data_IF_168575356754
#
_entry.id   IF_168575356754
#
_cell.length_a   1.000
_cell.length_b   1.000
_cell.length_c   1.000
_cell.angle_alpha   90.00
_cell.angle_beta   90.00
_cell.angle_gamma   90.00
#
_symmetry.space_group_name_H-M   'P 1'
#
loop_
_entity.id
_entity.type
_entity.pdbx_description
1 polymer ?
#
# COMPACT_ATOMS: atom_id res chain seq x y z
N UNK A 1 3.43 -27.53 -8.72
CA UNK A 1 2.79 -26.80 -7.55
C UNK A 1 3.81 -26.41 -6.44
N UNK A 2 4.63 -25.67 -5.92
CA UNK A 2 5.36 -25.71 -5.11
C UNK A 2 4.89 -25.96 -3.75
N UNK A 3 5.80 -26.75 -2.39
CA UNK A 3 5.12 -26.45 -1.43
C UNK A 3 5.27 -25.34 -0.97
N UNK A 4 4.80 -24.85 0.45
CA UNK A 4 5.04 -24.17 1.46
C UNK A 4 6.34 -23.99 1.81
N UNK A 5 6.89 -25.28 2.34
CA UNK A 5 8.38 -24.88 2.60
C UNK A 5 9.18 -24.59 1.55
N UNK A 6 9.08 -25.00 0.35
CA UNK A 6 9.87 -24.60 -1.07
C UNK A 6 9.75 -23.04 -1.22
N UNK A 7 8.78 -22.60 -1.00
CA UNK A 7 8.30 -20.96 -0.73
C UNK A 7 9.14 -20.17 -0.19
N UNK A 8 9.02 -20.68 0.98
CA UNK A 8 9.83 -19.92 2.37
C UNK A 8 11.17 -19.96 2.07
N UNK A 9 11.40 -20.90 1.60
CA UNK A 9 13.22 -20.95 1.47
C UNK A 9 13.68 -20.07 0.05
N UNK A 10 12.62 -19.24 -0.65
CA UNK A 10 12.96 -18.13 -1.05
C UNK A 10 13.04 -16.58 -0.53
N UNK A 11 12.50 -16.93 0.56
CA UNK A 11 12.77 -16.04 1.80
C UNK A 11 13.86 -15.73 2.73
N UNK A 12 14.75 -15.63 2.74
CA UNK A 12 16.00 -15.95 3.49
C UNK A 12 15.54 -15.71 5.03
N UNK A 13 15.23 -14.18 5.06
CA UNK A 13 14.72 -13.63 6.73
C UNK A 13 14.03 -14.78 7.26
N UNK A 14 13.43 -15.56 6.80
CA UNK A 14 12.61 -16.35 8.07
C UNK A 14 12.80 -17.49 8.20
N UNK A 15 14.54 -18.29 7.82
CA UNK A 15 15.15 -18.88 8.19
C UNK A 15 16.13 -18.28 10.02
N UNK A 16 15.68 -17.03 10.15
CA UNK A 16 16.87 -16.61 11.23
C UNK A 16 16.36 -16.43 12.68
N UNK A 17 17.14 -16.55 13.74
CA UNK A 17 16.80 -16.60 15.23
C UNK A 17 16.62 -14.97 15.25
N UNK A 18 15.76 -15.26 16.27
CA UNK A 18 15.27 -13.76 16.56
C UNK A 18 15.53 -13.99 18.50
N UNK A 19 16.09 -13.40 19.41
CA UNK A 19 16.06 -13.75 20.57
C UNK A 19 16.05 -15.17 20.65
N UNK A 20 16.92 -16.20 20.35
CA UNK A 20 17.01 -16.98 20.55
C UNK A 20 16.09 -18.13 20.09
N UNK A 21 14.81 -18.20 19.14
CA UNK A 21 14.08 -18.23 19.06
C UNK A 21 13.68 -18.20 17.22
N UNK A 22 13.11 -19.04 16.80
CA UNK A 22 12.70 -19.15 15.40
C UNK A 22 11.87 -17.93 14.95
N UNK A 23 12.48 -17.13 14.01
CA UNK A 23 11.17 -15.93 13.69
C UNK A 23 9.71 -16.56 13.31
N UNK A 24 8.73 -15.43 13.74
CA UNK A 24 7.69 -15.91 13.18
C UNK A 24 6.99 -14.43 12.88
N UNK A 25 7.38 -13.81 11.30
CA UNK A 25 7.43 -12.67 10.57
C UNK A 25 5.03 -12.32 10.84
N UNK A 26 4.70 -11.85 11.33
CA UNK A 26 3.57 -11.48 11.12
C UNK A 26 3.06 -9.85 11.34
N UNK A 27 4.53 -8.90 10.61
CA UNK A 27 4.35 -7.52 10.15
C UNK A 27 4.38 -7.56 8.98
N UNK A 28 3.67 -7.70 8.07
CA UNK A 28 3.60 -7.89 6.37
C UNK A 28 2.63 -7.05 6.13
N UNK A 29 1.87 -6.95 6.69
CA UNK A 29 1.52 -5.12 6.58
C UNK A 29 1.95 -3.90 6.87
N UNK A 30 3.36 -4.20 7.14
CA UNK A 30 3.95 -2.78 7.12
C UNK A 30 4.99 -2.83 6.26
N UNK A 31 5.47 -3.89 5.87
CA UNK A 31 6.50 -4.36 4.72
C UNK A 31 6.59 -5.59 4.52
N UNK A 32 6.42 -6.33 3.77
CA UNK A 32 6.86 -8.28 3.39
C UNK A 32 8.24 -8.38 3.22
N UNK A 33 8.47 -9.37 3.27
CA UNK A 33 9.85 -10.07 3.37
C UNK A 33 10.21 -10.31 1.60
N UNK A 34 11.29 -10.14 1.44
CA UNK A 34 12.07 -9.88 -0.26
C UNK A 34 12.28 -11.82 -0.89
N UNK A 35 12.02 -12.04 -1.87
CA UNK A 35 12.78 -13.27 -2.35
C UNK A 35 13.78 -13.32 -2.76
N UNK A 36 14.52 -14.47 -3.19
CA UNK A 36 15.75 -14.33 -3.26
C UNK A 36 16.13 -13.75 -5.03
N UNK A 37 14.95 -14.02 -5.82
CA UNK A 37 14.63 -13.11 -7.34
C UNK A 37 14.93 -11.84 -7.05
N UNK A 38 14.54 -11.11 -5.77
CA UNK A 38 14.36 -9.42 -6.16
C UNK A 38 16.00 -9.15 -5.44
N UNK A 39 16.59 -9.94 -4.52
CA UNK A 39 18.03 -9.73 -3.80
C UNK A 39 18.73 -9.78 -5.04
N UNK A 40 18.86 -10.47 -5.79
CA UNK A 40 19.41 -11.30 -6.78
C UNK A 40 19.69 -10.04 -8.07
N UNK A 41 18.57 -10.18 -8.43
CA UNK A 41 17.92 -8.96 -9.60
C UNK A 41 19.10 -7.89 -8.76
N UNK A 42 18.92 -7.34 -7.75
CA UNK A 42 19.31 -5.77 -6.77
C UNK A 42 20.99 -5.99 -6.97
N UNK A 43 21.88 -7.35 -6.79
CA UNK A 43 22.70 -7.51 -6.72
C UNK A 43 23.66 -7.76 -8.02
N UNK A 44 22.65 -8.23 -9.39
CA UNK A 44 22.72 -8.39 -10.09
C UNK A 44 23.18 -6.91 -11.08
N UNK A 45 22.53 -5.91 -11.08
CA UNK A 45 22.37 -4.70 -11.46
C UNK A 45 23.43 -4.10 -10.35
N UNK A 46 23.65 -3.93 -9.75
CA UNK A 46 25.32 -3.35 -9.09
C UNK A 46 26.50 -3.85 -9.53
N UNK A 47 26.31 -4.81 -9.55
CA UNK A 47 27.73 -5.82 -9.65
C UNK A 47 28.19 -6.14 -11.39
N UNK A 48 26.70 -5.44 -12.13
CA UNK A 48 27.16 -5.63 -13.93
C UNK A 48 26.70 -4.69 -14.24
N UNK A 49 25.23 -4.60 -14.36
CA UNK A 49 24.71 -3.37 -15.48
C UNK A 49 24.35 -2.13 -14.93
N UNK A 50 25.07 -1.30 -13.39
CA UNK A 50 24.94 -0.70 -13.19
C UNK A 50 25.74 0.77 -14.18
N UNK A 51 24.33 1.58 -14.09
CA UNK A 51 24.68 3.00 -14.97
C UNK A 51 23.25 4.08 -14.88
N UNK A 52 23.68 5.11 -15.14
CA UNK A 52 22.57 5.91 -15.56
C UNK A 52 21.76 5.40 -16.46
N UNK A 53 20.34 6.13 -16.83
CA UNK A 53 19.42 5.47 -17.71
C UNK A 53 18.94 6.92 -18.72
N UNK A 54 18.31 6.23 -19.69
CA UNK A 54 17.77 7.87 -20.78
C UNK A 54 18.92 8.54 -21.33
N UNK A 55 20.51 8.78 -21.10
CA UNK A 55 21.35 9.85 -21.61
C UNK A 55 22.49 9.12 -22.26
N UNK A 56 22.91 7.85 -21.42
CA UNK A 56 23.74 6.92 -22.46
C UNK A 56 23.71 5.76 -23.35
N UNK A 57 24.45 6.77 -24.57
CA UNK A 57 24.54 5.80 -25.81
C UNK A 57 25.54 4.71 -25.64
N UNK A 58 25.92 4.20 -24.48
CA UNK A 58 26.76 2.89 -24.36
C UNK A 58 25.93 2.05 -23.60
N UNK A 59 26.69 0.40 -23.76
CA UNK A 59 25.82 -0.32 -23.49
C UNK A 59 25.51 -0.88 -22.16
N UNK A 60 25.74 -0.12 -21.23
CA UNK A 60 25.65 -0.23 -20.11
C UNK A 60 24.39 0.65 -19.66
N UNK A 61 24.29 1.84 -20.31
CA UNK A 61 22.57 2.59 -20.15
C UNK A 61 21.73 1.97 -20.69
N UNK A 62 22.17 1.69 -21.88
CA UNK A 62 20.96 1.07 -22.67
C UNK A 62 20.27 -0.09 -22.10
N UNK A 63 20.97 -0.90 -21.74
CA UNK A 63 20.33 -2.14 -20.60
C UNK A 63 20.02 -1.59 -19.23
N UNK A 64 20.30 -0.93 -18.65
CA UNK A 64 19.59 -0.56 -17.39
C UNK A 64 18.88 0.36 -17.76
N UNK A 65 18.44 1.01 -19.16
CA UNK A 65 17.32 1.98 -19.22
C UNK A 65 16.13 0.91 -19.58
N UNK A 66 16.60 0.02 -20.53
CA UNK A 66 15.89 -1.26 -20.76
C UNK A 66 15.02 -2.16 -19.90
N UNK A 67 15.62 -2.74 -18.92
CA UNK A 67 15.78 -2.88 -17.73
C UNK A 67 14.82 -2.21 -16.92
N UNK A 68 15.12 -0.71 -16.50
CA UNK A 68 13.72 -0.37 -15.75
C UNK A 68 12.76 -0.18 -16.25
N UNK A 69 12.95 0.74 -17.92
CA UNK A 69 11.28 0.45 -18.54
C UNK A 69 10.33 -0.90 -18.69
N UNK A 70 11.80 -1.79 -18.79
CA UNK A 70 10.79 -3.52 -18.43
C UNK A 70 9.73 -3.50 -17.54
N UNK A 71 9.89 -2.72 -16.10
CA UNK A 71 9.44 -2.81 -14.92
C UNK A 71 8.72 -1.87 -15.17
N UNK A 72 8.15 -0.78 -15.57
CA UNK A 72 7.27 -0.04 -16.03
C UNK A 72 6.28 -0.54 -16.72
N UNK A 73 6.44 -1.69 -17.62
CA UNK A 73 5.83 -2.16 -18.50
C UNK A 73 5.11 -3.49 -17.57
N UNK A 74 5.44 -4.28 -16.89
CA UNK A 74 5.10 -4.97 -16.07
C UNK A 74 4.26 -5.03 -15.12
N UNK A 75 4.26 -3.04 -14.37
CA UNK A 75 3.44 -2.66 -13.76
C UNK A 75 2.18 -2.78 -14.20
N UNK A 76 2.56 -1.80 -15.75
CA UNK A 76 1.44 -1.51 -16.25
C UNK A 76 0.30 -2.68 -16.80
N UNK A 77 1.14 -3.80 -16.97
CA UNK A 77 0.55 -5.18 -17.32
C UNK A 77 -0.54 -5.60 -16.06
N UNK A 78 0.47 -5.51 -14.42
CA UNK A 78 -0.20 -5.80 -13.48
C UNK A 78 -1.34 -5.33 -12.85
N UNK A 79 -1.49 -3.96 -13.55
CA UNK A 79 -2.59 -3.28 -13.27
C UNK A 79 -3.90 -3.17 -14.16
N UNK A 80 -3.41 -3.54 -15.63
CA UNK A 80 -4.19 -3.91 -16.74
C UNK A 80 -4.03 -2.01 -16.70
N UNK A 81 -3.41 -1.81 -16.72
CA UNK A 81 -3.42 -0.24 -17.02
C UNK A 81 -3.31 0.00 -19.46
N UNK A 82 -3.97 1.03 -19.44
CA UNK A 82 -4.12 0.99 -20.82
C UNK A 82 -3.00 1.09 -21.74
N UNK A 83 -1.52 1.90 -20.66
CA UNK A 83 -0.40 2.36 -21.34
C UNK A 83 0.75 2.22 -20.30
N UNK A 84 1.85 2.23 -20.33
CA UNK A 84 2.93 2.27 -19.58
C UNK A 84 3.33 3.56 -19.12
N UNK A 85 2.71 4.56 -20.04
CA UNK A 85 2.98 6.13 -20.40
C UNK A 85 1.94 6.46 -19.04
N UNK A 86 1.11 5.85 -18.28
CA UNK A 86 0.18 6.43 -17.06
C UNK A 86 0.84 5.73 -15.62
N UNK A 87 2.01 5.08 -15.55
CA UNK A 87 2.90 4.28 -14.94
C UNK A 87 3.72 5.37 -14.15
N UNK A 88 3.35 6.12 -13.31
CA UNK A 88 4.35 7.29 -12.93
C UNK A 88 5.70 6.75 -11.73
N UNK A 89 6.61 6.30 -11.49
CA UNK A 89 7.24 5.80 -10.35
C UNK A 89 7.47 7.55 -9.52
N UNK A 90 7.51 6.52 -8.06
CA UNK A 90 7.56 7.95 -7.12
C UNK A 90 8.26 6.67 -5.48
N UNK A 91 8.39 7.82 -4.73
CA UNK A 91 9.15 6.85 -3.36
C UNK A 91 8.31 6.16 -2.85
N UNK A 92 6.90 5.93 -3.26
CA UNK A 92 5.97 4.89 -2.24
C UNK A 92 4.76 5.69 -2.38
N UNK A 93 3.51 4.82 -2.27
CA UNK A 93 2.00 5.47 -1.96
C UNK A 93 2.16 6.86 -1.54
N UNK A 94 2.55 7.31 -0.19
CA UNK A 94 2.85 8.55 0.01
C UNK A 94 3.69 9.69 -1.09
N UNK A 95 4.17 9.32 -1.60
CA UNK A 95 4.57 10.19 -2.74
C UNK A 95 4.17 10.31 -4.23
N UNK A 96 3.11 9.27 -4.07
CA UNK A 96 2.34 9.69 -5.67
C UNK A 96 0.76 9.97 -4.85
N UNK A 97 0.21 9.99 -3.90
CA UNK A 97 -0.55 10.82 -3.37
C UNK A 97 -0.55 12.00 -3.05
N UNK A 98 1.02 12.78 -2.55
CA UNK A 98 1.16 13.63 -2.48
C UNK A 98 1.59 14.56 -3.97
N UNK A 99 2.11 13.55 -4.93
CA UNK A 99 2.24 14.40 -6.15
C UNK A 99 0.64 14.79 -7.01
N UNK A 100 -0.61 13.99 -6.66
CA UNK A 100 -2.24 14.19 -6.79
C UNK A 100 -2.31 15.22 -6.02
N UNK A 101 -2.16 15.55 -4.71
CA UNK A 101 -2.90 16.57 -3.80
C UNK A 101 -1.69 17.84 -4.52
N UNK A 102 -0.73 17.75 -4.86
CA UNK A 102 -0.15 18.79 -5.06
C UNK A 102 0.21 19.70 -6.69
N UNK A 103 -0.13 18.67 -7.18
CA UNK A 103 -0.54 19.17 -8.93
C UNK A 103 -2.36 19.17 -9.29
N UNK A 104 -2.93 17.99 -8.89
CA UNK A 104 -4.18 18.01 -9.73
C UNK A 104 -4.90 19.02 -8.33
N UNK A 105 -4.63 19.01 -6.99
CA UNK A 105 -5.04 19.40 -6.45
C UNK A 105 -5.11 21.00 -6.38
N UNK A 106 -3.70 21.40 -6.47
CA UNK A 106 -3.53 23.20 -6.82
C UNK A 106 -4.60 23.19 -8.37
N UNK A 107 -4.77 22.75 -9.34
CA UNK A 107 -5.27 22.76 -10.53
C UNK A 107 -6.51 23.24 -10.35
N UNK A 108 -7.07 22.13 -9.47
CA UNK A 108 -8.64 21.81 -9.32
C UNK A 108 -9.34 22.44 -8.48
N UNK A 109 -8.62 22.82 -7.18
CA UNK A 109 -9.39 23.07 -5.76
C UNK A 109 -9.47 24.54 -5.95
N UNK A 110 -10.66 24.86 -5.06
CA UNK A 110 -11.20 26.32 -5.06
C UNK A 110 -12.00 26.42 -3.34
N UNK A 111 -12.05 27.38 -3.07
CA UNK A 111 -12.44 27.73 -1.59
C UNK A 111 -14.13 27.07 -1.79
N UNK A 112 -14.27 26.41 -0.81
CA UNK A 112 -16.01 25.52 -0.70
C UNK A 112 -15.88 24.77 -0.91
N UNK A 113 -15.05 24.29 -2.31
CA UNK A 113 -14.98 22.66 -2.67
C UNK A 113 -14.83 21.48 -1.39
N UNK A 114 -15.10 20.31 -1.36
CA UNK A 114 -15.34 19.33 -0.77
C UNK A 114 -13.83 18.00 -1.25
N UNK A 115 -13.22 17.70 -0.23
CA UNK A 115 -12.12 16.70 -0.66
C UNK A 115 -12.78 15.26 0.67
N UNK A 116 -12.91 14.40 0.16
CA UNK A 116 -13.58 13.26 1.13
C UNK A 116 -12.71 12.24 1.11
N UNK A 117 -12.29 12.05 2.35
CA UNK A 117 -11.50 10.72 2.73
C UNK A 117 -12.27 10.00 3.99
N UNK A 118 -11.86 8.74 4.29
CA UNK A 118 -12.44 7.93 4.96
C UNK A 118 -11.92 7.38 6.65
N UNK A 119 -12.77 7.51 7.56
CA UNK A 119 -12.30 6.98 9.10
C UNK A 119 -11.02 5.80 8.58
N UNK A 120 -11.16 5.20 8.13
CA UNK A 120 -9.77 3.97 7.50
C UNK A 120 -8.69 4.66 7.02
N UNK A 121 -8.77 5.34 6.91
CA UNK A 121 -7.31 5.99 5.76
C UNK A 121 -6.40 5.89 6.89
N UNK A 122 -5.16 5.02 6.41
CA UNK A 122 -3.90 5.49 6.44
C UNK A 122 -3.43 7.22 6.22
N UNK A 123 -2.93 7.43 7.35
CA UNK A 123 -2.27 9.12 7.33
C UNK A 123 -1.62 9.67 6.28
N UNK A 124 -0.68 8.73 5.37
CA UNK A 124 -0.86 9.40 3.79
C UNK A 124 -1.63 9.14 2.87
N UNK A 125 -2.91 9.12 3.27
CA UNK A 125 -4.38 9.28 2.21
C UNK A 125 -4.90 10.16 3.03
N UNK A 126 -4.43 10.83 4.17
CA UNK A 126 -5.09 12.44 4.94
C UNK A 126 -4.34 13.41 4.59
N UNK A 127 -3.70 13.15 5.42
CA UNK A 127 -2.61 14.57 5.34
C UNK A 127 -2.27 15.31 4.32
N UNK A 128 -1.83 14.82 2.77
CA UNK A 128 -1.76 15.80 1.77
C UNK A 128 -3.08 16.29 1.66
N UNK A 129 -4.34 15.80 1.95
CA UNK A 129 -5.14 16.41 1.28
C UNK A 129 -6.16 17.48 2.46
N UNK A 130 -5.47 17.32 3.79
CA UNK A 130 -5.54 18.18 5.14
C UNK A 130 -5.09 19.95 4.42
N UNK A 131 -3.47 19.30 3.98
CA UNK A 131 -2.37 20.50 3.42
C UNK A 131 -2.94 21.04 2.07
N UNK A 132 -3.34 20.51 1.41
CA UNK A 132 -3.90 20.91 0.28
C UNK A 132 -5.11 21.97 0.07
N UNK A 133 -6.22 21.31 0.83
CA UNK A 133 -7.32 21.82 1.23
C UNK A 133 -7.49 23.43 2.20
N UNK A 134 -6.35 23.45 2.94
CA UNK A 134 -5.56 24.67 3.88
C UNK A 134 -5.46 25.52 3.01
N UNK A 135 -4.77 25.17 1.86
CA UNK A 135 -3.93 26.24 0.82
C UNK A 135 -4.86 26.54 -0.57
N UNK A 136 -5.90 25.78 -0.69
CA UNK A 136 -6.84 26.22 -1.66
C UNK A 136 -8.43 26.76 -0.66
N UNK A 137 -8.37 27.09 0.64
CA UNK A 137 -9.50 26.90 1.00
C UNK A 137 -10.80 25.86 1.12
N UNK A 138 -10.35 24.36 0.14
CA UNK A 138 -11.69 23.44 0.69
C UNK A 138 -11.67 22.91 1.75
N UNK A 139 -12.40 22.14 2.22
CA UNK A 139 -12.64 21.67 3.56
C UNK A 139 -12.36 19.68 2.67
N UNK A 140 -12.05 19.03 4.16
CA UNK A 140 -11.80 17.63 3.81
C UNK A 140 -13.06 17.07 4.71
N UNK A 141 -14.00 16.35 4.40
CA UNK A 141 -14.90 15.74 5.36
C UNK A 141 -14.91 14.39 4.98
N UNK A 142 -15.61 13.41 6.43
CA UNK A 142 -14.79 12.12 6.37
C UNK A 142 -16.32 11.29 6.14
N UNK A 143 -15.88 10.02 5.61
CA UNK A 143 -16.67 8.95 5.49
C UNK A 143 -16.42 8.40 6.62
N UNK A 144 -17.79 7.71 7.61
CA UNK A 144 -17.65 7.54 8.66
C UNK A 144 -17.24 5.90 8.34
N UNK A 145 -17.47 5.42 9.72
CA UNK A 145 -17.27 3.55 9.72
C UNK A 145 -17.90 3.26 10.89
N UNK A 146 -18.71 1.75 10.53
CA UNK A 146 -19.40 1.17 11.48
C UNK A 146 -18.46 0.51 12.57
N UNK A 147 -18.98 0.08 13.34
CA UNK A 147 -18.66 -0.95 14.31
C UNK A 147 -17.59 -1.91 14.02
N UNK A 148 -18.65 -2.50 13.14
CA UNK A 148 -18.11 -3.94 12.37
C UNK A 148 -16.54 -3.19 11.31
N UNK A 149 -16.58 -1.92 11.29
CA UNK A 149 -14.97 -1.82 10.75
C UNK A 149 -15.19 -1.63 8.94
N UNK A 150 -16.66 -1.41 8.37
CA UNK A 150 -17.12 -1.44 7.33
C UNK A 150 -17.33 0.64 6.90
N UNK A 151 -17.16 1.03 5.83
CA UNK A 151 -17.68 2.36 5.88
C UNK A 151 -18.86 2.24 5.93
N UNK A 152 -19.92 3.61 6.13
CA UNK A 152 -21.30 3.82 5.82
C UNK A 152 -21.36 4.23 4.24
N UNK A 153 -21.78 3.82 3.36
CA UNK A 153 -22.23 4.02 2.18
C UNK A 153 -23.25 5.21 1.85
N UNK A 154 -24.34 4.77 3.23
CA UNK A 154 -25.24 5.70 3.00
C UNK A 154 -25.21 7.22 3.11
N UNK A 155 -24.04 7.20 4.18
CA UNK A 155 -23.53 8.21 4.55
C UNK A 155 -22.44 9.13 3.41
N UNK A 156 -21.85 8.23 3.20
CA UNK A 156 -20.86 8.39 1.68
C UNK A 156 -21.85 9.10 0.51
N UNK A 157 -22.83 8.34 -0.01
CA UNK A 157 -24.22 8.81 -0.61
C UNK A 157 -24.56 10.49 -0.67
N UNK A 158 -24.87 10.59 0.74
CA UNK A 158 -25.65 11.57 1.31
C UNK A 158 -24.56 12.99 1.33
N UNK A 159 -23.41 12.24 1.46
CA UNK A 159 -22.27 13.24 1.83
C UNK A 159 -22.09 14.60 -0.04
N UNK A 160 -21.62 13.31 -0.84
CA UNK A 160 -21.71 13.41 -2.45
C UNK A 160 -23.45 14.36 -2.65
N UNK A 161 -24.61 13.66 -2.36
CA UNK A 161 -25.37 14.40 -2.78
C UNK A 161 -25.65 16.16 -2.43
N UNK A 162 -25.22 16.25 -1.21
CA UNK A 162 -25.14 17.42 -0.35
C UNK A 162 -24.06 18.89 -1.05
N UNK A 163 -23.30 18.17 -1.50
CA UNK A 163 -21.78 18.78 -1.53
C UNK A 163 -20.98 18.66 -2.69
N UNK A 164 -20.43 19.79 -3.33
CA UNK A 164 -19.65 19.98 -4.06
C UNK A 164 -18.35 19.21 -3.93
N UNK A 165 -18.02 17.65 -4.35
CA UNK A 165 -17.19 17.18 -3.83
C UNK A 165 -15.72 17.06 -5.33
N UNK A 166 -14.88 17.41 -5.37
CA UNK A 166 -13.99 17.39 -5.90
C UNK A 166 -12.92 16.10 -6.25
N UNK A 167 -12.66 15.84 -5.46
CA UNK A 167 -11.84 14.31 -5.22
C UNK A 167 -12.95 13.72 -3.63
N UNK A 168 -12.40 12.32 -4.15
CA UNK A 168 -12.66 11.02 -3.39
C UNK A 168 -11.20 10.42 -2.95
N UNK A 169 -10.50 10.40 -1.97
CA UNK A 169 -9.80 9.60 -1.39
C UNK A 169 -9.99 8.70 -0.62
N UNK A 170 -9.46 7.05 -0.69
CA UNK A 170 -10.17 5.97 -0.26
C UNK A 170 -8.89 4.98 -0.04
N UNK A 171 -8.97 3.83 1.19
CA UNK A 171 -8.25 3.10 0.42
C UNK A 171 -8.93 1.90 0.11
N UNK A 172 -8.66 1.09 -0.50
CA UNK A 172 -9.25 -0.23 -1.18
C UNK A 172 -8.94 -1.30 -0.01
N UNK A 173 -8.08 -1.12 0.38
CA UNK A 173 -7.79 -2.07 1.93
C UNK A 173 -7.24 -1.51 3.52
N UNK A 174 -7.97 -1.47 4.49
CA UNK A 174 -7.49 -1.13 5.82
C UNK A 174 -6.58 -1.43 6.18
N UNK A 175 -5.15 -0.95 6.49
CA UNK A 175 -4.40 -1.37 6.94
C UNK A 175 -4.29 -1.92 8.38
N UNK A 176 -4.80 -1.12 8.97
CA UNK A 176 -5.25 -1.30 10.32
C UNK A 176 -6.10 -2.55 10.46
N UNK A 177 -7.24 -2.87 9.95
CA UNK A 177 -8.52 -3.88 10.26
C UNK A 177 -8.63 -4.62 9.15
N UNK A 178 -8.37 -4.85 8.11
CA UNK A 178 -8.43 -5.64 6.70
C UNK A 178 -9.52 -5.09 5.90
N UNK A 179 -10.30 -4.68 6.32
CA UNK A 179 -11.50 -4.51 5.42
C UNK A 179 -11.18 -4.14 4.04
N UNK A 180 -12.16 -4.81 3.46
CA UNK A 180 -11.93 -4.52 1.44
C UNK A 180 -13.19 -3.83 1.37
N UNK A 181 -12.85 -2.25 1.18
CA UNK A 181 -13.99 -1.71 0.81
C UNK A 181 -14.49 -1.50 -0.39
N UNK A 182 -15.70 -1.24 -0.68
CA UNK A 182 -16.25 -1.59 -2.19
C UNK A 182 -16.09 -0.39 -3.19
N UNK A 183 -15.20 -0.39 -3.88
CA UNK A 183 -14.48 0.54 -4.63
C UNK A 183 -15.63 0.98 -5.65
N UNK A 184 -15.86 -0.32 -6.82
CA UNK A 184 -16.65 -0.35 -7.56
C UNK A 184 -17.71 0.66 -7.40
N UNK A 185 -18.56 0.53 -6.64
CA UNK A 185 -19.80 1.00 -5.92
C UNK A 185 -19.51 2.95 -5.83
N UNK A 186 -17.93 2.96 -4.73
CA UNK A 186 -17.37 4.08 -4.70
C UNK A 186 -16.97 5.03 -5.97
N UNK A 187 -16.45 4.37 -6.52
CA UNK A 187 -16.21 5.36 -7.81
C UNK A 187 -17.33 5.80 -8.51
N UNK A 188 -18.29 4.70 -9.54
CA UNK A 188 -19.38 4.51 -9.72
C UNK A 188 -20.19 6.14 -9.20
N UNK A 189 -20.32 5.93 -7.72
CA UNK A 189 -21.15 7.23 -7.18
C UNK A 189 -20.62 8.32 -7.38
N UNK A 190 -18.75 8.41 -6.88
CA UNK A 190 -18.16 9.71 -7.01
C UNK A 190 -18.02 10.48 -8.42
N UNK A 191 -18.61 9.38 -9.17
CA UNK A 191 -18.15 10.03 -10.82
C UNK A 191 -19.76 10.77 -11.20
N UNK A 192 -20.89 9.74 -10.91
CA UNK A 192 -21.82 10.36 -11.22
C UNK A 192 -22.35 11.40 -10.33
N UNK A 193 -21.31 12.03 -9.46
CA UNK A 193 -21.88 13.41 -8.94
C UNK A 193 -20.42 14.24 -9.38
N UNK A 194 -19.48 14.07 -10.65
CA UNK A 194 -18.53 14.94 -11.20
C UNK A 194 -17.08 14.85 -10.05
N UNK A 195 -17.14 13.94 -9.13
CA UNK A 195 -16.01 14.00 -8.51
C UNK A 195 -14.91 12.93 -8.83
N UNK A 196 -13.53 13.19 -9.04
CA UNK A 196 -12.86 12.40 -8.89
C UNK A 196 -12.13 11.43 -8.08
N UNK A 197 -11.59 10.10 -8.23
CA UNK A 197 -11.27 9.32 -7.13
C UNK A 197 -9.68 8.65 -7.44
N UNK A 198 -9.26 8.99 -5.84
CA UNK A 198 -7.65 8.62 -5.57
C UNK A 198 -8.25 6.51 -4.64
N UNK A 199 -7.70 6.24 -5.23
CA UNK A 199 -7.46 5.16 -4.70
C UNK A 199 -6.32 4.61 -4.04
N UNK A 200 -5.93 4.39 -2.41
CA UNK A 200 -4.96 4.02 -1.89
C UNK A 200 -4.91 2.52 -2.14
N UNK A 201 -3.56 1.91 -2.75
CA UNK A 201 -3.86 0.52 -2.76
C UNK A 201 -2.78 -0.24 -1.94
N UNK A 202 -2.15 0.37 -1.44
CA UNK A 202 -1.01 0.08 -0.67
C UNK A 202 -1.13 -0.90 0.18
N UNK A 203 -2.69 -1.91 0.68
CA UNK A 203 -3.12 -3.01 0.64
C UNK A 203 -3.39 -4.02 -0.07
N UNK A 204 -3.60 -3.36 -1.30
CA UNK A 204 -4.45 -4.06 -2.20
C UNK A 204 -3.95 -5.16 -3.14
N UNK A 205 -2.47 -4.54 -3.76
CA UNK A 205 -1.67 -4.85 -4.89
C UNK A 205 -0.88 -6.41 -4.17
N UNK A 206 -1.30 -6.91 -2.86
CA UNK A 206 -0.52 -7.52 -2.16
C UNK A 206 -1.42 -9.18 -2.11
N UNK A 207 -2.80 -8.67 -2.38
CA UNK A 207 -3.86 -9.45 -1.70
C UNK A 207 -4.91 -9.69 -2.91
N UNK A 208 -5.12 -8.70 -3.37
CA UNK A 208 -6.50 -8.78 -4.46
C UNK A 208 -5.62 -8.17 -5.71
N UNK A 209 -6.50 -8.86 -6.46
CA UNK A 209 -6.49 -8.43 -8.36
C UNK A 209 -6.62 -7.36 -8.23
N UNK A 210 -6.32 -6.30 -9.41
CA UNK A 210 -6.38 -4.80 -9.52
C UNK A 210 -6.33 -4.88 -10.78
N UNK A 211 -7.58 -4.46 -10.97
CA UNK A 211 -7.64 -3.40 -12.88
C UNK A 211 -8.15 -2.63 -12.52
N UNK A 212 -7.45 -1.46 -12.94
CA UNK A 212 -7.57 -0.08 -12.82
C UNK A 212 -8.55 0.42 -14.14
N UNK A 213 -8.58 -0.56 -15.43
CA UNK A 213 -9.48 0.10 -16.13
C UNK A 213 -11.01 -0.87 -16.24
N UNK A 214 -11.31 -1.95 -15.13
CA UNK A 214 -12.34 -2.37 -15.05
C UNK A 214 -13.20 -1.57 -14.10
N UNK A 215 -12.55 -1.08 -12.99
CA UNK A 215 -12.86 -0.23 -12.18
C UNK A 215 -12.98 1.37 -12.16
N UNK A 216 -12.25 1.73 -13.26
CA UNK A 216 -12.27 3.18 -14.05
C UNK A 216 -11.74 4.07 -13.05
N UNK A 217 -10.90 3.80 -12.18
CA UNK A 217 -9.71 4.46 -11.03
C UNK A 217 -9.54 5.51 -12.09
N UNK A 218 -9.77 7.08 -11.24
CA UNK A 218 -8.51 8.18 -11.65
C UNK A 218 -7.42 8.17 -11.66
N UNK A 219 -7.29 7.72 -10.43
CA UNK A 219 -5.52 7.63 -9.47
C UNK A 219 -5.52 6.52 -8.64
N UNK A 220 -4.84 5.57 -8.76
CA UNK A 220 -4.20 4.53 -7.63
C UNK A 220 -3.04 4.68 -7.11
N UNK A 221 -2.71 4.46 -6.57
CA UNK A 221 -1.26 4.55 -5.78
C UNK A 221 -0.86 3.22 -4.90
N UNK A 222 0.15 2.75 -4.96
CA UNK A 222 0.76 1.58 -4.06
C UNK A 222 2.22 1.71 -3.56
N UNK A 223 3.02 0.84 -2.74
CA UNK A 223 4.29 0.78 -2.54
C UNK A 223 4.87 -0.67 -2.80
N UNK A 224 6.13 -0.62 -3.47
CA UNK A 224 6.51 -2.01 -3.68
C UNK A 224 7.17 -2.77 -2.70
N UNK A 225 7.41 -1.93 -1.29
CA UNK A 225 8.36 -3.11 -0.03
C UNK A 225 6.72 -3.45 0.65
N UNK A 226 5.69 -3.42 0.09
CA UNK A 226 5.02 -4.20 0.33
C UNK A 226 3.74 -5.09 -0.28
N UNK A 227 4.67 -5.26 -2.00
CA UNK A 227 4.67 -6.37 -2.92
C UNK A 227 5.70 -7.20 -3.44
N UNK A 228 6.54 -7.29 -2.47
CA UNK A 228 7.60 -7.99 -2.27
C UNK A 228 8.90 -7.50 -2.79
N UNK A 229 8.59 -6.53 -3.04
CA UNK A 229 9.88 -5.05 -3.86
C UNK A 229 10.38 -4.41 -2.99
N UNK A 230 11.88 -3.91 -2.93
CA UNK A 230 12.58 -2.90 -2.75
C UNK A 230 11.60 -1.64 -1.96
N UNK A 231 12.60 -1.35 -0.95
CA UNK A 231 12.04 -0.02 -0.04
C UNK A 231 12.28 1.38 -1.12
N UNK A 232 11.46 2.22 -1.17
CA UNK A 232 12.06 3.62 -1.94
C UNK A 232 11.70 3.86 -2.93
N UNK A 233 10.94 2.58 -3.41
CA UNK A 233 10.04 2.54 -4.73
C UNK A 233 8.23 2.35 -4.81
N UNK A 234 8.03 3.40 -5.00
CA UNK A 234 6.05 3.52 -5.17
C UNK A 234 5.71 4.13 -6.72
N UNK A 235 4.26 3.47 -6.67
CA UNK A 235 4.07 3.35 -8.37
C UNK A 235 2.53 4.51 -7.85
N UNK A 236 2.31 5.38 -8.50
CA UNK A 236 0.94 6.05 -8.97
C UNK A 236 1.01 6.16 -10.37
N UNK A 237 -0.79 5.25 -10.65
CA UNK A 237 -1.36 5.32 -11.70
C UNK A 237 -2.15 6.30 -12.10
N UNK A 238 -2.32 7.02 -13.05
CA UNK A 238 -3.52 7.94 -13.69
C UNK A 238 -4.16 7.98 -14.71
N UNK A 239 -5.35 8.08 -14.43
CA UNK A 239 -5.97 8.47 -16.25
C UNK A 239 -5.16 9.18 -17.14
N UNK A 240 -4.81 8.91 -18.48
CA UNK A 240 -3.66 9.96 -19.69
C UNK A 240 -4.31 11.68 -19.15
N UNK A 241 -5.53 11.24 -19.42
CA UNK A 241 -5.95 13.01 -19.12
C UNK A 241 -5.78 13.65 -18.38
N UNK A 242 -6.06 13.13 -17.13
CA UNK A 242 -5.56 13.77 -16.18
C UNK A 242 -4.05 13.80 -15.78
N UNK A 243 -3.42 13.13 -15.86
CA UNK A 243 -2.15 13.42 -15.93
C UNK A 243 -1.41 14.33 -16.69
N UNK A 244 -1.55 14.53 -18.03
CA UNK A 244 -1.57 15.29 -19.43
C UNK A 244 -1.70 16.97 -18.76
N UNK A 245 -3.00 16.59 -18.33
CA UNK A 245 -3.47 18.30 -17.61
C UNK A 245 -3.05 18.53 -16.24
N UNK A 246 -2.22 17.91 -15.41
CA UNK A 246 -1.73 17.92 -14.19
C UNK A 246 -0.33 18.77 -14.57
N UNK A 247 0.11 20.16 -13.62
CA UNK A 247 1.03 20.75 -13.59
C UNK A 247 2.33 19.58 -13.44
N UNK A 248 3.74 19.87 -13.76
CA UNK A 248 4.49 19.40 -13.13
C UNK A 248 4.95 19.60 -11.48
N UNK A 249 4.83 18.52 -10.76
CA UNK A 249 5.40 17.96 -9.41
C UNK A 249 6.78 19.10 -8.82
N UNK A 250 7.87 18.13 -9.37
CA UNK A 250 8.92 18.33 -8.89
C UNK A 250 9.65 18.67 -10.41
N UNK A 251 10.79 19.81 -9.88
CA UNK A 251 11.58 20.53 -11.02
C UNK A 251 12.95 20.00 -10.91
N UNK A 252 13.48 19.51 -12.27
CA UNK A 252 14.96 19.53 -12.47
C UNK A 252 15.19 18.44 -13.89
N UNK A 253 16.41 17.63 -14.03
CA UNK A 253 16.60 16.94 -15.26
C UNK A 253 15.65 16.00 -15.26
N UNK A 254 15.79 15.56 -15.99
CA UNK A 254 14.76 14.48 -17.18
C UNK A 254 13.33 14.83 -17.09
N UNK A 255 12.90 15.81 -16.52
CA UNK A 255 11.32 15.98 -16.57
C UNK A 255 10.90 17.38 -17.47
N UNK A 256 12.27 17.90 -18.00
CA UNK A 256 12.07 18.95 -18.83
C UNK A 256 12.39 18.46 -20.90
N UNK A 257 12.19 19.41 -21.23
CA UNK A 257 12.18 19.19 -22.89
C UNK A 257 13.31 20.27 -23.36
N UNK A 258 12.92 21.57 -23.23
CA UNK A 258 13.88 22.95 -23.26
C UNK A 258 13.99 23.31 -21.90
N UNK A 259 15.37 24.00 -21.37
CA UNK A 259 15.70 25.10 -20.09
C UNK A 259 16.27 25.91 -20.99
N UNK A 260 15.59 27.26 -20.75
CA UNK A 260 16.45 28.77 -20.89
C UNK A 260 15.98 29.38 -19.88
N UNK A 261 17.23 30.24 -19.60
CA UNK A 261 17.06 31.60 -18.63
C UNK A 261 15.46 32.03 -18.70
N UNK A 262 15.16 32.20 -19.68
CA UNK A 262 14.14 33.16 -20.39
C UNK A 262 12.59 31.56 -20.17
N UNK A 263 12.67 30.71 -19.93
CA UNK A 263 11.55 29.86 -19.77
C UNK A 263 11.96 28.56 -19.90
N UNK A 264 10.90 27.72 -19.67
CA UNK A 264 11.40 25.99 -19.43
C UNK A 264 10.23 25.55 -20.11
N UNK A 265 10.57 24.08 -20.72
CA UNK A 265 9.16 23.27 -21.29
C UNK A 265 9.35 21.85 -20.61
N UNK A 266 8.79 21.17 -20.68
CA UNK A 266 8.11 20.07 -19.61
C UNK A 266 8.40 18.76 -20.87
N UNK A 267 8.60 17.46 -20.17
CA UNK A 267 8.57 16.68 -21.15
C UNK A 267 7.18 15.96 -21.13
N UNK A 268 7.07 14.69 -22.09
CA UNK A 268 5.78 13.88 -21.70
C UNK A 268 5.48 12.99 -20.99
N UNK A 269 4.79 12.52 -20.51
CA UNK A 269 4.27 11.71 -19.91
C UNK A 269 5.43 10.33 -20.15
N UNK A 270 5.70 9.22 -19.30
CA UNK A 270 5.79 9.49 -17.70
C UNK A 270 6.46 10.60 -17.16
N UNK A 271 7.87 10.75 -17.60
CA UNK A 271 8.75 11.28 -17.37
C UNK A 271 8.76 12.92 -16.71
N UNK A 272 7.74 13.73 -17.25
CA UNK A 272 7.35 14.70 -16.76
C UNK A 272 6.97 14.78 -15.41
N UNK A 273 6.67 13.57 -14.44
CA UNK A 273 6.46 13.79 -13.49
C UNK A 273 7.81 12.91 -12.64
N UNK A 274 9.13 12.69 -13.15
CA UNK A 274 10.64 12.05 -12.73
C UNK A 274 11.58 12.74 -12.99
N UNK A 275 11.75 13.61 -11.74
CA UNK A 275 12.43 14.46 -11.96
C UNK A 275 14.12 13.95 -11.27
N UNK A 276 15.32 14.26 -12.55
CA UNK A 276 16.05 14.17 -11.62
C UNK A 276 16.80 12.61 -12.00
N UNK A 277 17.55 11.62 -11.06
CA UNK A 277 18.24 10.22 -11.47
C UNK A 277 16.71 9.72 -10.69
N UNK A 278 16.22 8.54 -11.06
CA UNK A 278 15.46 7.81 -10.14
C UNK A 278 16.54 6.99 -9.55
N UNK A 279 15.41 6.08 -8.43
CA UNK A 279 15.82 4.78 -7.87
C UNK A 279 16.21 3.73 -8.81
N UNK A 280 17.16 3.48 -9.52
CA UNK A 280 17.03 2.98 -10.66
C UNK A 280 17.15 1.29 -10.28
N UNK A 281 18.10 1.21 -9.79
CA UNK A 281 18.25 -0.29 -9.08
C UNK A 281 17.03 -1.32 -8.30
N UNK A 282 16.40 -0.39 -7.48
CA UNK A 282 15.65 -1.00 -6.87
C UNK A 282 13.79 -1.02 -8.39
N UNK A 283 13.97 -0.09 -8.59
CA UNK A 283 12.75 -0.38 -9.48
C UNK A 283 13.58 -2.03 -10.41
N UNK A 284 14.50 -1.68 -11.07
CA UNK A 284 14.80 -3.08 -12.01
C UNK A 284 14.53 -4.18 -10.50
N UNK A 285 14.93 -4.24 -9.40
CA UNK A 285 14.74 -5.45 -9.04
C UNK A 285 13.31 -5.50 -8.61
N UNK A 286 12.62 -4.62 -8.43
CA UNK A 286 10.91 -4.48 -8.44
C UNK A 286 10.31 -5.19 -9.61
N UNK A 287 10.99 -5.64 -10.92
CA UNK A 287 10.62 -6.31 -11.55
C UNK A 287 10.10 -7.58 -11.30
N UNK A 288 11.78 -8.20 -10.65
CA UNK A 288 11.67 -9.39 -10.05
C UNK A 288 10.25 -9.93 -9.35
N UNK A 289 9.79 -9.02 -8.46
CA UNK A 289 8.68 -9.86 -7.56
C UNK A 289 7.68 -10.29 -8.59
N UNK A 290 7.59 -9.09 -9.64
CA UNK A 290 6.23 -10.05 -10.42
C UNK A 290 6.14 -11.00 -11.09
N UNK A 291 7.48 -10.97 -11.21
CA UNK A 291 7.70 -12.52 -12.47
C UNK A 291 7.94 -13.61 -11.25
N UNK A 292 8.15 -13.71 -9.63
CA UNK A 292 7.81 -14.42 -8.89
C UNK A 292 6.78 -14.64 -8.21
N UNK A 293 5.53 -13.05 -8.68
CA UNK A 293 4.44 -13.60 -8.03
C UNK A 293 3.46 -14.57 -9.16
N UNK A 294 3.80 -14.01 -10.42
CA UNK A 294 2.97 -15.02 -11.51
C UNK A 294 3.48 -16.05 -11.70
N UNK A 295 5.17 -16.63 -10.95
CA UNK A 295 5.26 -17.89 -10.86
C UNK A 295 4.73 -18.93 -10.09
N UNK A 296 4.10 -18.59 -9.19
CA UNK A 296 2.84 -18.71 -7.88
C UNK A 296 1.41 -19.01 -8.44
N UNK A 297 0.68 -20.62 -8.17
CA UNK A 297 -0.70 -20.25 -8.28
C UNK A 297 -1.08 -19.27 -7.90
N UNK A 298 -1.73 -18.19 -8.50
CA UNK A 298 -2.93 -17.48 -7.53
C UNK A 298 -3.93 -17.69 -6.48
N UNK A 299 -4.68 -18.68 -7.52
CA UNK A 299 -5.87 -19.54 -6.06
C UNK A 299 -5.61 -20.54 -5.35
N UNK A 300 -4.33 -20.89 -4.96
CA UNK A 300 -3.58 -21.07 -3.89
C UNK A 300 -2.93 -19.95 -2.85
N UNK A 301 -2.50 -18.62 -3.29
CA UNK A 301 -2.24 -17.62 -2.20
C UNK A 301 -3.24 -16.99 -1.89
N UNK A 302 -4.51 -16.83 -2.95
CA UNK A 302 -5.57 -16.49 -2.25
C UNK A 302 -6.40 -17.59 -1.49
N UNK A 303 -6.12 -18.67 -1.92
CA UNK A 303 -6.91 -20.08 -0.37
C UNK A 303 -6.03 -19.82 0.72
N UNK A 304 -4.76 -19.95 0.70
CA UNK A 304 -4.04 -19.77 1.65
C UNK A 304 -3.89 -18.82 2.48
N UNK A 305 -3.62 -17.47 1.89
CA UNK A 305 -4.08 -16.33 2.76
C UNK A 305 -5.54 -16.08 3.76
N UNK A 306 -6.56 -16.86 2.77
CA UNK A 306 -7.84 -16.89 3.28
C UNK A 306 -8.18 -17.53 4.45
N UNK A 307 -7.66 -19.03 4.33
CA UNK A 307 -7.55 -20.06 5.55
C UNK A 307 -6.85 -19.62 7.03
N UNK A 308 -5.72 -18.84 6.61
CA UNK A 308 -4.60 -18.24 7.57
C UNK A 308 -5.27 -17.47 8.13
N UNK A 309 -6.08 -16.52 7.56
CA UNK A 309 -7.57 -15.51 8.35
C UNK A 309 -8.34 -15.97 9.44
N UNK A 310 -8.79 -17.24 8.22
CA UNK A 310 -10.40 -18.23 9.20
C UNK A 310 -9.50 -18.63 10.47
N UNK A 311 -8.79 -19.55 10.45
CA UNK A 311 -8.05 -20.41 11.23
C UNK A 311 -6.89 -19.24 12.54
N UNK A 312 -6.49 -18.24 12.22
CA UNK A 312 -6.11 -17.12 13.08
C UNK A 312 -7.33 -16.73 13.62
N UNK A 313 -8.28 -16.34 13.36
CA UNK A 313 -9.40 -15.80 13.84
C UNK A 313 -10.19 -16.35 15.08
N UNK A 314 -10.15 -18.05 14.09
CA UNK A 314 -11.11 -18.71 15.55
C UNK A 314 -9.82 -18.74 16.46
N UNK A 315 -8.87 -19.46 16.25
CA UNK A 315 -7.74 -19.55 17.61
C UNK A 315 -7.50 -18.42 18.56
N UNK A 316 -7.60 -16.89 17.90
CA UNK A 316 -7.28 -15.85 18.44
C UNK A 316 -8.33 -15.40 19.39
N UNK A 317 -9.84 -15.66 18.88
CA UNK A 317 -11.24 -15.79 19.69
C UNK A 317 -11.68 -16.56 21.18
N UNK A 318 -10.63 -17.47 20.93
CA UNK A 318 -10.53 -18.61 22.17
C UNK A 318 -9.98 -17.78 23.65
N UNK A 319 -9.08 -16.79 23.18
CA UNK A 319 -8.22 -16.06 24.20
C UNK A 319 -9.16 -15.07 24.95
N UNK A 320 -9.43 -15.95 26.23
CA UNK A 320 -10.58 -15.00 26.93
C UNK A 320 -9.66 -13.47 27.20
N UNK A 321 -10.91 -12.38 27.24
CA UNK A 321 -10.45 -11.19 27.53
C UNK A 321 -9.76 -10.51 25.75
N UNK A 322 -9.87 -11.40 25.00
CA UNK A 322 -9.15 -10.85 23.51
C UNK A 322 -10.39 -10.01 22.34
N UNK A 323 -10.11 -8.89 22.40
CA UNK A 323 -11.32 -8.75 21.35
C UNK A 323 -10.34 -8.18 20.06
N UNK A 324 -11.04 -8.90 19.02
CA UNK A 324 -10.68 -8.69 17.44
C UNK A 324 -11.23 -6.97 17.37
N UNK A 325 -10.59 -5.99 16.40
CA UNK A 325 -10.89 -5.06 15.75
C UNK A 325 -11.00 -4.55 14.62
N UNK A 326 -12.68 -4.41 13.87
CA UNK A 326 -12.72 -4.68 12.52
C UNK A 326 -13.11 -6.50 11.89
N UNK A 327 -14.60 -6.02 12.09
CA UNK A 327 -15.09 -7.49 11.74
C UNK A 327 -15.93 -7.70 10.40
N UNK A 328 -15.33 -6.67 9.49
CA UNK A 328 -15.96 -6.44 8.20
C UNK A 328 -16.22 -7.92 7.44
N UNK A 329 -17.59 -7.82 6.80
CA UNK A 329 -17.52 -9.12 6.00
C UNK A 329 -16.36 -9.80 4.99
N UNK A 330 -15.66 -8.48 3.91
CA UNK A 330 -14.80 -8.81 3.16
C UNK A 330 -13.52 -8.01 4.42
N UNK A 331 -12.68 -8.98 4.29
CA UNK A 331 -11.39 -8.39 4.82
C UNK A 331 -10.32 -9.59 4.71
N UNK A 332 -8.86 -8.38 4.47
CA UNK A 332 -7.72 -9.40 4.21
C UNK A 332 -7.28 -10.15 5.11
N UNK A 333 -6.40 -11.45 5.13
CA UNK A 333 -5.51 -11.87 6.12
C UNK A 333 -4.58 -10.46 7.41
N UNK A 334 -5.63 -9.52 7.91
CA UNK A 334 -5.03 -8.85 8.78
C UNK A 334 -5.96 -8.98 9.97
N UNK A 335 -4.93 -9.07 11.56
CA UNK A 335 -5.98 -9.16 12.59
C UNK A 335 -5.55 -8.23 13.43
N UNK A 336 -6.24 -7.01 13.86
CA UNK A 336 -6.07 -6.41 14.79
C UNK A 336 -6.72 -6.41 16.12
N UNK A 337 -6.25 -6.53 17.38
CA UNK A 337 -6.75 -6.61 18.61
C UNK A 337 -6.28 -6.36 19.06
N UNK A 338 -7.04 -6.15 20.73
CA UNK A 338 -6.94 -5.72 22.20
C UNK A 338 -7.02 -6.77 23.12
N UNK A 339 -5.89 -7.12 24.38
CA UNK A 339 -6.65 -7.98 25.17
C UNK A 339 -6.72 -7.12 26.55
N UNK A 340 -8.53 -7.03 27.38
CA UNK A 340 -8.48 -6.67 28.12
C UNK A 340 -7.71 -6.67 29.65
N UNK A 341 -7.57 -5.67 30.33
CA UNK A 341 -6.25 -4.69 31.07
C UNK A 341 -4.75 -5.08 30.65
N UNK A 342 -4.47 -4.93 29.58
CA UNK A 342 -2.94 -4.35 29.11
C UNK A 342 -2.93 -3.58 28.12
N UNK A 343 -1.88 -3.63 27.62
CA UNK A 343 -1.95 -1.96 27.00
C UNK A 343 -0.90 -2.44 25.43
N UNK A 344 -1.34 -2.59 24.37
CA UNK A 344 -0.76 -3.23 23.10
C UNK A 344 0.81 -3.15 23.40
N UNK A 345 1.77 -2.16 23.10
CA UNK A 345 2.75 -2.13 23.39
C UNK A 345 3.73 -3.30 24.11
N UNK A 346 2.91 -3.58 25.40
CA UNK A 346 3.88 -4.55 26.38
C UNK A 346 3.59 -5.68 25.75
N UNK A 347 2.08 -6.31 25.44
CA UNK A 347 2.01 -7.49 24.59
C UNK A 347 3.30 -7.79 23.37
N UNK A 348 3.16 -6.44 22.59
CA UNK A 348 4.36 -7.01 21.24
C UNK A 348 5.91 -6.62 21.76
N UNK A 349 6.54 -5.74 22.81
CA UNK A 349 8.03 -6.25 23.72
C UNK A 349 7.71 -7.70 24.11
N UNK A 350 6.66 -8.10 24.66
CA UNK A 350 7.26 -9.40 25.28
C UNK A 350 7.11 -10.85 24.42
N UNK A 351 6.18 -10.45 23.28
CA UNK A 351 5.87 -11.79 22.01
C UNK A 351 7.71 -11.40 21.15
N UNK A 352 7.89 -10.21 20.79
CA UNK A 352 9.25 -10.27 20.51
C UNK A 352 10.48 -10.85 21.39
N UNK A 353 10.34 -11.29 22.21
CA UNK A 353 11.06 -11.96 23.27
C UNK A 353 10.84 -13.62 22.74
N UNK A 354 9.78 -13.74 22.26
CA UNK A 354 9.73 -15.56 21.61
C UNK A 354 10.03 -15.64 19.92
N UNK A 355 10.28 -14.27 19.42
CA UNK A 355 10.71 -14.05 18.33
C UNK A 355 9.95 -14.57 17.31
N UNK A 356 8.17 -13.32 17.92
CA UNK A 356 7.22 -12.95 17.14
C UNK A 356 6.90 -11.47 16.87
N UNK A 357 7.36 -11.12 14.88
CA UNK A 357 7.08 -10.10 15.30
C UNK A 357 5.64 -9.66 14.76
N UNK A 358 4.90 -8.94 15.66
CA UNK A 358 3.75 -8.02 15.25
C UNK A 358 3.72 -6.66 14.98
N UNK A 359 2.47 -5.86 15.07
CA UNK A 359 2.86 -3.85 15.41
C UNK A 359 1.86 -4.04 16.20
N UNK A 360 2.30 -2.69 16.90
CA UNK A 360 1.79 -1.77 17.94
C UNK A 360 1.42 -0.64 17.80
N UNK A 361 0.57 -0.21 18.43
CA UNK A 361 0.20 1.53 18.16
C UNK A 361 -0.77 1.54 17.15
N UNK A 362 -1.08 2.70 16.56
CA UNK A 362 -2.13 3.34 16.10
C UNK A 362 -2.06 3.44 14.34
N UNK A 363 -0.90 2.30 13.82
CA UNK A 363 -0.65 2.55 12.71
C UNK A 363 -0.95 3.00 11.68
N UNK A 364 -0.18 4.14 12.04
CA UNK A 364 -0.49 5.35 10.76
C UNK A 364 -1.95 5.50 11.09
N UNK A 365 -2.88 5.85 11.68
CA UNK A 365 -4.61 5.35 11.04
C UNK A 365 -5.02 5.84 12.87
N UNK A 366 -4.43 7.12 13.26
CA UNK A 366 -5.33 7.41 14.56
C UNK A 366 -6.14 8.19 14.34
N UNK A 367 -7.38 8.49 13.73
CA UNK A 367 -8.34 8.54 13.55
C UNK A 367 -9.52 7.95 13.56
N UNK A 368 -8.94 6.73 13.42
CA UNK A 368 -9.78 5.21 13.37
C UNK A 368 -9.60 4.93 14.33
N UNK A 369 -8.64 4.70 15.60
CA UNK A 369 -8.51 4.73 17.11
C UNK A 369 -9.10 5.45 17.69
N UNK A 370 -9.35 6.64 17.23
CA UNK A 370 -10.30 7.41 18.24
C UNK A 370 -11.85 7.32 18.13
N UNK A 371 -12.40 7.09 16.55
CA UNK A 371 -13.60 6.26 16.11
C UNK A 371 -13.38 5.50 17.05
N UNK A 372 -13.17 4.23 17.04
CA UNK A 372 -13.22 3.14 18.10
C UNK A 372 -13.06 3.02 19.82
N UNK A 373 -12.68 4.85 19.78
CA UNK A 373 -12.19 5.08 21.18
C UNK A 373 -11.30 4.01 22.06
N UNK A 374 -9.96 3.75 21.61
CA UNK A 374 -9.15 3.20 21.82
C UNK A 374 -7.93 3.32 21.62
N UNK A 375 -6.56 3.12 22.66
CA UNK A 375 -5.41 3.98 22.74
C UNK A 375 -4.38 3.18 21.44
N UNK A 376 -4.64 2.71 20.31
CA UNK A 376 -4.44 1.51 19.60
C UNK A 376 -4.23 0.22 19.48
N UNK A 377 -4.22 -0.94 19.08
CA UNK A 377 -4.03 -2.06 18.58
C UNK A 377 -3.08 -3.09 18.55
N UNK A 378 -2.76 -3.78 18.98
CA UNK A 378 -1.66 -5.61 18.53
C UNK A 378 -2.56 -5.42 16.65
N UNK A 379 -1.21 -5.89 16.26
CA UNK A 379 -1.99 -6.21 14.44
C UNK A 379 -0.52 -7.36 14.14
N UNK A 380 -1.40 -8.78 14.16
CA UNK A 380 -0.79 -9.47 13.16
C UNK A 380 -1.44 -9.89 12.04
N UNK A 381 -0.60 -9.57 10.66
CA UNK A 381 -0.71 -9.59 9.38
C UNK A 381 -0.30 -10.52 8.57
N UNK A 382 -0.93 -11.13 7.59
CA UNK A 382 -0.29 -12.71 7.20
C UNK A 382 -0.07 -12.86 5.91
N UNK A 383 0.48 -12.95 5.29
CA UNK A 383 0.94 -13.44 3.85
C UNK A 383 1.10 -14.80 3.02
N UNK A 384 1.07 -15.27 2.75
CA UNK A 384 0.78 -16.80 1.64
C UNK A 384 2.27 -17.42 2.27
N UNK A 385 3.02 -17.35 2.38
CA UNK A 385 4.43 -17.81 3.37
C UNK A 385 4.59 -18.20 4.42
N UNK A 386 3.17 -17.62 5.66
CA UNK A 386 3.17 -18.00 6.80
C UNK A 386 2.37 -18.93 6.91
N UNK A 387 2.18 -19.40 7.93
CA UNK A 387 1.91 -20.84 8.17
C UNK A 387 0.98 -21.18 9.38
N UNK A 388 -0.26 -21.98 9.51
CA UNK A 388 -0.47 -22.84 10.96
C UNK A 388 0.11 -22.92 12.22
N UNK A 389 0.91 -23.45 12.00
CA UNK A 389 2.03 -23.75 13.09
C UNK A 389 2.77 -22.35 13.77
N UNK A 390 3.07 -21.40 13.02
CA UNK A 390 3.29 -20.24 13.09
C UNK A 390 2.24 -19.26 13.98
N UNK A 391 1.24 -19.26 13.46
CA UNK A 391 -0.29 -18.84 13.95
C UNK A 391 -0.52 -19.41 15.63
N UNK A 392 -0.37 -21.04 15.83
CA UNK A 392 -0.35 -21.69 16.75
C UNK A 392 0.76 -21.29 17.88
N UNK A 393 2.17 -20.13 17.63
CA UNK A 393 2.90 -20.08 18.63
C UNK A 393 2.72 -19.21 19.00
N UNK A 394 1.80 -18.00 17.93
CA UNK A 394 1.38 -17.04 18.38
C UNK A 394 0.66 -16.91 19.73
N UNK A 395 -0.95 -17.64 19.46
CA UNK A 395 -1.57 -17.89 20.32
C UNK A 395 -0.89 -18.62 22.03
N UNK A 396 -0.56 -19.34 21.86
CA UNK A 396 0.00 -20.29 22.83
C UNK A 396 1.03 -18.72 23.57
N UNK A 397 1.72 -18.07 22.78
CA UNK A 397 3.25 -16.89 23.69
C UNK A 397 2.00 -15.95 23.77
N UNK A 398 0.69 -15.65 23.33
CA UNK A 398 -0.16 -14.43 23.84
C UNK A 398 -0.97 -14.82 25.15
N UNK A 399 -1.01 -15.97 25.30
CA UNK A 399 -1.52 -16.86 26.09
C UNK A 399 -0.46 -16.49 27.84
N UNK A 400 0.77 -16.91 27.17
CA UNK A 400 1.73 -16.50 28.48
C UNK A 400 1.63 -15.37 28.53
N UNK A 401 2.41 -14.50 27.50
CA UNK A 401 2.27 -12.80 28.16
C UNK A 401 1.10 -12.12 28.87
N UNK A 402 0.20 -13.23 28.68
CA UNK A 402 -1.29 -12.76 29.34
C UNK A 402 -1.21 -12.66 30.74
N UNK A 403 -0.69 -13.80 30.68
CA UNK A 403 -0.66 -14.12 31.98
C UNK A 403 0.53 -13.32 33.30
N UNK A 404 1.43 -12.95 32.57
CA UNK A 404 2.52 -12.08 32.75
C UNK A 404 2.38 -10.90 33.14
N UNK A 405 1.78 -10.19 32.29
CA UNK A 405 0.95 -8.90 32.38
C UNK A 405 -0.63 -8.93 33.33
N UNK A 406 -0.81 -9.55 33.77
CA UNK A 406 -2.43 -9.90 35.03
C UNK A 406 -1.95 -10.80 35.57
#
# INVERSE_FOLDING_TARGET
MSSIEQIRLDFPVLDQLVNGSPLVYFDNAATTQKPKAVLDALQHYYSLDNANIHRGIHSLAERATAAYELTRKKIQQFLHAESSDQIIFTSGTTGGINLVAQTYGRANFQAGDKILVSNLEHHSNIVPWQMIALERGAEVLVIPVSDVGELDMDAYCQILQENTVKLVAVNHVSNAIGTINPIKEMIELAHAHGAKILIDGAQSVAHLEVDVQEFDMDFFAFSAHKLFGPTGVGVLYGKRELLEAMPPYQGGGEMIKEVSFSGTTYNELPYKFEAGTPNIADVIAFSASFDYLESLDKGWVEKQENELLAYATEQLSQIDGLRIIGNAAKKIAVISFLIDGTHPQDIGVLLDKFGIAIRTGHHCAQPLMQRFEIPGTCRASFSFYNTKEEIDRLVTSLKRVKTMLL
#
